data_IF_852925605820
#
_entry.id   IF_852925605820
#
_cell.length_a   1.000
_cell.length_b   1.000
_cell.length_c   1.000
_cell.angle_alpha   90.00
_cell.angle_beta   90.00
_cell.angle_gamma   90.00
#
_symmetry.space_group_name_H-M   'P 1'
#
loop_
_entity.id
_entity.type
_entity.pdbx_description
1 polymer ?
#
# COMPACT_ATOMS: atom_id res chain seq x y z
N UNK A 1 19.51 22.40 3.18
CA UNK A 1 19.82 21.14 3.50
C UNK A 1 19.40 20.03 2.98
N UNK A 2 19.90 19.62 2.42
CA UNK A 2 20.16 18.67 1.20
C UNK A 2 20.11 17.31 2.04
N UNK A 3 18.72 16.99 1.57
CA UNK A 3 18.08 15.28 1.92
C UNK A 3 19.49 14.10 1.80
N UNK A 4 19.84 13.11 2.75
CA UNK A 4 20.40 12.44 2.33
C UNK A 4 20.00 11.53 1.73
N UNK A 5 20.75 11.17 0.64
CA UNK A 5 19.94 9.95 -0.44
C UNK A 5 19.82 8.57 0.09
N UNK A 6 20.35 8.34 1.59
CA UNK A 6 20.32 7.31 2.28
C UNK A 6 19.24 6.99 2.95
N UNK A 7 18.28 7.88 3.17
CA UNK A 7 17.00 8.86 4.00
C UNK A 7 16.22 8.02 2.87
N UNK A 8 15.63 7.21 3.23
CA UNK A 8 14.22 6.47 2.04
C UNK A 8 13.12 7.58 3.25
N UNK A 9 12.40 8.33 2.61
CA UNK A 9 11.30 9.11 2.58
C UNK A 9 10.69 7.98 2.73
N UNK A 10 9.48 7.91 3.66
CA UNK A 10 8.50 7.10 4.03
C UNK A 10 7.01 7.87 2.69
N UNK A 11 6.87 6.60 1.71
CA UNK A 11 5.92 7.17 0.81
C UNK A 11 4.66 6.75 1.54
N UNK A 12 3.69 7.51 1.30
CA UNK A 12 2.25 7.77 1.49
C UNK A 12 2.00 6.58 0.44
N UNK A 13 0.60 5.47 0.85
CA UNK A 13 -0.17 4.90 0.20
C UNK A 13 -1.59 4.69 0.48
N UNK A 14 -2.47 5.23 -0.22
CA UNK A 14 -3.80 4.30 -0.19
C UNK A 14 -4.33 3.28 -0.80
N UNK A 15 -5.30 2.68 -0.38
CA UNK A 15 -5.61 1.27 -0.85
C UNK A 15 -7.21 1.56 -1.13
N UNK A 16 -7.55 0.88 -2.52
CA UNK A 16 -9.11 1.32 -2.89
C UNK A 16 -9.26 0.24 -3.31
N UNK A 17 -10.86 -0.04 -2.99
CA UNK A 17 -11.44 -1.42 -3.78
C UNK A 17 -11.99 -1.09 -5.93
N UNK A 18 -12.20 -2.11 -6.11
CA UNK A 18 -12.36 -1.73 -7.87
C UNK A 18 -13.35 -1.01 -7.59
N UNK A 19 -14.16 -0.48 -7.03
CA UNK A 19 -15.17 0.34 -7.10
C UNK A 19 -15.05 1.82 -7.03
N UNK A 20 -13.62 2.12 -6.43
CA UNK A 20 -12.55 3.61 -6.18
C UNK A 20 -13.28 3.93 -4.70
N UNK A 21 -13.62 3.04 -3.83
CA UNK A 21 -14.14 3.28 -2.31
C UNK A 21 -12.44 3.24 -1.35
N UNK A 22 -12.09 4.03 -0.50
CA UNK A 22 -10.69 3.91 0.05
C UNK A 22 -11.12 3.12 1.20
N UNK A 23 -10.93 2.18 1.63
CA UNK A 23 -10.18 1.22 2.54
C UNK A 23 -9.02 1.58 3.54
N UNK A 24 -8.21 2.43 3.02
CA UNK A 24 -6.73 2.11 4.14
C UNK A 24 -5.89 3.51 3.37
N UNK A 25 -4.80 3.62 4.60
CA UNK A 25 -3.68 4.63 3.83
C UNK A 25 -2.61 4.74 5.23
N UNK A 26 -1.64 4.10 4.49
CA UNK A 26 -0.16 3.37 4.90
C UNK A 26 0.81 4.20 5.16
N UNK A 27 2.01 4.21 5.49
CA UNK A 27 3.36 4.47 4.99
C UNK A 27 4.25 3.45 5.04
N UNK A 28 4.64 3.57 4.06
CA UNK A 28 5.63 2.24 3.62
C UNK A 28 7.40 2.64 3.24
N UNK A 29 7.94 2.38 4.39
CA UNK A 29 9.66 3.12 4.32
C UNK A 29 10.23 2.08 3.63
N UNK A 30 10.25 1.11 3.25
CA UNK A 30 10.94 0.14 2.26
C UNK A 30 10.36 -0.72 1.23
N UNK A 31 10.68 -0.60 0.40
CA UNK A 31 9.66 -1.74 -0.94
C UNK A 31 9.62 -3.00 -0.39
N UNK A 32 9.99 -3.78 0.40
CA UNK A 32 9.48 -4.45 0.93
C UNK A 32 8.66 -5.23 2.22
N UNK A 33 7.97 -3.82 2.71
CA UNK A 33 7.33 -4.00 3.86
C UNK A 33 6.57 -4.61 3.68
N UNK A 34 6.02 -5.62 4.58
CA UNK A 34 4.38 -6.50 4.76
C UNK A 34 3.84 -4.67 5.32
N UNK A 35 2.69 -4.74 4.40
CA UNK A 35 1.78 -3.80 5.11
C UNK A 35 0.62 -5.19 5.77
N UNK A 36 0.70 -4.72 6.51
CA UNK A 36 -1.14 -5.18 7.49
C UNK A 36 -1.88 -4.69 7.18
N UNK A 37 -3.05 -5.99 6.39
CA UNK A 37 -3.95 -5.43 5.55
C UNK A 37 -5.31 -6.11 5.96
N UNK A 38 -5.04 -6.90 7.46
CA UNK A 38 -5.77 -7.64 8.12
C UNK A 38 -7.44 -7.22 8.06
N UNK A 39 -7.69 -6.13 8.29
CA UNK A 39 -9.27 -5.61 8.22
C UNK A 39 -9.59 -5.42 6.70
N UNK A 40 -8.70 -5.84 5.49
CA UNK A 40 -9.61 -6.01 4.05
C UNK A 40 -10.14 -7.25 4.00
N UNK A 41 -11.45 -7.19 3.34
CA UNK A 41 -12.15 -8.34 2.83
C UNK A 41 -11.64 -9.31 1.88
N UNK A 42 -11.99 -10.49 1.44
CA UNK A 42 -11.26 -10.77 0.42
C UNK A 42 -11.81 -10.50 -1.09
N UNK A 43 -10.56 -9.51 -1.95
CA UNK A 43 -10.92 -9.25 -2.71
C UNK A 43 -9.98 -8.65 -3.98
N UNK A 44 -9.84 -7.85 -4.68
CA UNK A 44 -9.02 -7.12 -5.45
C UNK A 44 -8.97 -5.72 -5.40
N UNK A 45 -7.71 -5.12 -4.75
CA UNK A 45 -7.47 -3.75 -4.20
C UNK A 45 -6.43 -2.69 -5.47
N UNK A 46 -6.86 -1.70 -5.01
CA UNK A 46 -5.44 -0.61 -5.74
C UNK A 46 -4.77 -0.11 -5.23
N UNK A 47 -3.50 -0.25 -4.87
CA UNK A 47 -2.41 0.57 -4.56
C UNK A 47 -2.14 1.82 -5.14
N UNK A 48 -2.06 2.90 -4.51
CA UNK A 48 -2.17 4.10 -5.76
C UNK A 48 -1.02 4.67 -4.19
N UNK A 49 -0.01 5.62 -5.02
CA UNK A 49 1.11 6.26 -4.39
C UNK A 49 2.31 6.78 -5.34
N UNK A 50 2.34 8.77 -4.89
CA UNK A 50 2.72 9.31 -5.58
C UNK A 50 4.13 9.08 -6.34
N UNK A 51 4.65 8.02 -5.99
CA UNK A 51 6.22 7.79 -6.64
C UNK A 51 5.80 6.05 -7.13
N UNK A 52 4.99 5.92 -7.53
CA UNK A 52 4.63 4.10 -8.26
C UNK A 52 3.82 4.31 -9.22
N UNK A 53 3.19 3.68 -10.54
CA UNK A 53 2.46 3.52 -10.71
C UNK A 53 1.22 2.25 -10.02
N UNK A 54 0.24 2.39 -10.28
CA UNK A 54 -0.60 1.93 -9.54
C UNK A 54 -0.48 0.18 -9.34
N UNK A 55 -0.33 -0.39 -8.06
CA UNK A 55 -0.05 -1.86 -8.45
C UNK A 55 -1.40 -2.39 -7.92
N UNK A 56 -2.03 -3.60 -8.26
CA UNK A 56 -3.25 -4.31 -8.02
C UNK A 56 -2.76 -5.54 -7.54
N UNK A 57 -3.66 -5.44 -6.04
CA UNK A 57 -3.34 -6.40 -4.68
C UNK A 57 -4.37 -7.24 -4.89
N UNK A 58 -4.12 -8.73 -4.85
CA UNK A 58 -4.96 -9.45 -4.30
C UNK A 58 -4.97 -10.15 -3.12
N UNK A 59 -6.20 -10.07 -2.21
CA UNK A 59 -6.13 -10.23 -0.90
C UNK A 59 -6.84 -11.46 -0.98
N UNK A 60 -6.46 -12.60 -0.35
CA UNK A 60 -6.57 -13.82 -0.13
C UNK A 60 -6.99 -13.89 1.20
N UNK A 61 -7.47 -14.52 1.83
CA UNK A 61 -7.60 -14.71 3.70
C UNK A 61 -7.13 -16.31 3.56
N UNK A 62 -5.66 -16.63 3.56
CA UNK A 62 -5.35 -18.20 4.05
C UNK A 62 -6.19 -18.54 5.29
N UNK A 63 -7.47 -19.70 5.27
CA UNK A 63 -7.53 -19.89 6.19
C UNK A 63 -6.45 -20.47 7.19
N UNK A 64 -6.04 -20.56 8.33
CA UNK A 64 -5.24 -21.20 9.56
C UNK A 64 -5.76 -22.50 9.71
#
# INVERSE_FOLDING_TARGET
>A
MKLDPSVQLPIPIEIYDLNGILHGKEMIYHYYQHIDISDLSFGIYLIKSPNFQPYKMVVSHVNE
#
